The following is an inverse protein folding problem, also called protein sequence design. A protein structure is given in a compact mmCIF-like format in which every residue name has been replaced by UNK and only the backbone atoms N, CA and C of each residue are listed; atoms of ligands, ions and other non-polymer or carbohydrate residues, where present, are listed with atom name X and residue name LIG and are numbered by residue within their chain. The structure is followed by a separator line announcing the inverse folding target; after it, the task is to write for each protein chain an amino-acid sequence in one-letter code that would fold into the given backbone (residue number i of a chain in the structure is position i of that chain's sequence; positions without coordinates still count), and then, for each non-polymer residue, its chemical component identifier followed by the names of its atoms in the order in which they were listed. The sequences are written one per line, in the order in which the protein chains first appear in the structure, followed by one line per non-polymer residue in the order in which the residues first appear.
data_IF_463890859908
#
_entry.id   IF_463890859908
#
_cell.length_a   1.000
_cell.length_b   1.000
_cell.length_c   1.000
_cell.angle_alpha   90.00
_cell.angle_beta   90.00
_cell.angle_gamma   90.00
#
_symmetry.space_group_name_H-M   'P 1'
#
loop_
_entity.id
_entity.type
_entity.pdbx_description
1 polymer ?
#
# COMPACT_ATOMS: atom_id res chain seq x y z
N UNK A 1 -3.76 11.53 -0.95
CA UNK A 1 -3.10 12.96 -2.01
C UNK A 1 -1.44 12.31 -1.96
N UNK A 2 -1.12 12.95 -3.92
CA UNK A 2 0.11 12.57 -4.24
C UNK A 2 0.74 13.81 -5.14
N UNK A 3 1.68 14.66 -4.47
CA UNK A 3 2.48 15.93 -4.55
C UNK A 3 3.54 16.07 -5.45
N UNK A 4 4.24 16.82 -5.67
CA UNK A 4 5.22 16.78 -6.47
C UNK A 4 6.55 15.94 -5.87
N UNK A 5 6.57 16.14 -4.56
CA UNK A 5 7.56 15.99 -3.88
C UNK A 5 7.45 14.80 -2.82
N UNK A 6 6.07 14.81 -2.23
CA UNK A 6 5.50 13.93 -1.32
C UNK A 6 4.22 13.53 -1.89
N UNK A 7 4.00 12.58 -0.42
CA UNK A 7 2.86 11.73 -0.34
C UNK A 7 2.16 11.80 1.33
N UNK A 8 0.70 12.17 1.48
CA UNK A 8 0.18 12.47 1.87
C UNK A 8 -1.28 11.64 2.47
N UNK A 9 -0.81 10.97 3.61
CA UNK A 9 -2.18 10.31 3.98
C UNK A 9 -2.79 11.29 5.19
N UNK A 10 -3.98 11.18 4.28
CA UNK A 10 -5.76 12.35 4.91
C UNK A 10 -6.34 11.80 5.83
N UNK A 11 -7.10 12.47 6.70
CA UNK A 11 -8.27 11.63 7.20
C UNK A 11 -9.36 11.64 6.19
N UNK A 12 -10.67 10.95 5.98
CA UNK A 12 -11.09 10.76 4.54
C UNK A 12 -12.39 11.52 5.46
N UNK A 13 -12.72 11.51 6.64
CA UNK A 13 -13.88 12.51 7.39
C UNK A 13 -13.84 13.61 7.91
N UNK A 14 -12.56 14.42 6.88
CA UNK A 14 -12.42 15.67 7.47
C UNK A 14 -12.06 16.39 5.36
N UNK A 15 -12.80 16.16 4.77
CA UNK A 15 -12.41 16.48 3.21
C UNK A 15 -12.12 18.18 3.21
N UNK A 16 -13.24 18.88 4.18
CA UNK A 16 -13.44 20.51 4.21
C UNK A 16 -12.32 20.91 4.91
N UNK A 17 -11.19 20.26 6.20
CA UNK A 17 -10.37 20.38 6.66
C UNK A 17 -9.51 19.18 6.79
N UNK A 18 -8.71 18.61 5.51
CA UNK A 18 -7.59 17.63 5.77
C UNK A 18 -6.89 17.47 7.03
N UNK A 19 -7.28 16.35 8.24
CA UNK A 19 -6.16 16.31 8.81
C UNK A 19 -4.88 15.69 8.23
N UNK A 20 -4.00 15.93 8.39
CA UNK A 20 -3.27 14.61 7.96
C UNK A 20 -2.59 13.49 9.36
N UNK A 21 -2.54 12.20 8.63
CA UNK A 21 -2.38 11.28 9.54
C UNK A 21 -0.84 11.20 9.44
N UNK A 22 -0.24 11.28 8.15
CA UNK A 22 1.32 10.80 7.74
C UNK A 22 1.41 11.53 6.46
N UNK A 23 2.73 11.80 6.47
CA UNK A 23 3.29 12.10 5.70
C UNK A 23 4.77 11.97 5.55
N UNK A 24 5.41 11.59 3.35
CA UNK A 24 6.69 11.25 3.44
C UNK A 24 7.12 12.13 2.56
N UNK A 25 8.36 11.95 2.03
CA UNK A 25 8.97 12.68 0.99
C UNK A 25 9.18 11.33 -0.25
N UNK A 26 8.44 11.81 -1.39
CA UNK A 26 8.29 10.98 -2.61
C UNK A 26 9.86 10.25 -2.76
N UNK A 27 10.36 11.07 -2.74
CA UNK A 27 12.04 10.67 -2.83
C UNK A 27 12.26 9.30 -2.32
N UNK A 28 11.63 9.24 -0.48
CA UNK A 28 12.12 7.90 0.16
C UNK A 28 11.45 6.67 -0.21
N UNK A 29 10.35 6.90 -1.39
CA UNK A 29 9.46 5.89 -2.00
C UNK A 29 10.22 4.41 -2.40
N UNK A 30 10.92 3.31 -1.75
CA UNK A 30 11.73 2.62 -2.86
C UNK A 30 10.96 1.26 -3.63
N UNK A 31 9.62 1.07 -3.54
CA UNK A 31 9.02 0.84 -4.20
C UNK A 31 7.80 0.37 -3.32
N UNK A 32 6.82 -0.32 -4.34
CA UNK A 32 5.57 -0.21 -3.99
C UNK A 32 4.73 -2.09 -4.22
N UNK A 33 4.75 -2.37 -3.63
CA UNK A 33 3.51 -3.99 -3.30
C UNK A 33 2.18 -4.08 -3.60
N UNK A 34 1.68 -4.79 -4.48
CA UNK A 34 0.25 -5.37 -4.82
C UNK A 34 0.38 -6.69 -4.55
N UNK A 35 -0.93 -7.45 -3.88
CA UNK A 35 -1.30 -8.75 -4.68
C UNK A 35 -1.44 -9.25 -6.08
N UNK A 36 -1.82 -10.22 -6.47
CA UNK A 36 -2.17 -10.83 -7.52
C UNK A 36 -3.78 -10.88 -7.99
N UNK A 37 -4.50 -10.63 -6.29
CA UNK A 37 -6.06 -10.77 -6.24
C UNK A 37 -6.72 -9.79 -7.00
N UNK A 38 -7.81 -10.01 -6.50
CA UNK A 38 -8.89 -8.81 -7.46
C UNK A 38 -9.22 -7.93 -6.15
N UNK A 39 -8.24 -7.23 -4.57
CA UNK A 39 -8.44 -6.30 -4.01
C UNK A 39 -8.10 -4.88 -4.22
N UNK A 40 -7.97 -3.95 -3.59
CA UNK A 40 -7.51 -2.83 -3.34
C UNK A 40 -6.84 -2.51 -2.33
N UNK A 41 -5.71 -3.21 -2.12
CA UNK A 41 -4.28 -3.10 -1.10
C UNK A 41 -3.48 -2.80 -2.18
N UNK A 42 -2.53 -1.78 -1.44
CA UNK A 42 -1.44 -1.08 -1.69
C UNK A 42 -0.14 -0.83 -0.98
N UNK A 43 0.84 -1.45 -0.67
CA UNK A 43 1.77 -1.46 0.18
C UNK A 43 2.94 -0.28 -0.59
N UNK A 44 3.32 0.50 0.17
CA UNK A 44 4.31 1.67 0.26
C UNK A 44 5.71 1.30 1.16
N UNK A 45 6.84 1.12 0.23
CA UNK A 45 7.76 0.48 0.77
C UNK A 45 8.62 2.27 1.02
N UNK A 46 9.02 2.53 1.82
CA UNK A 46 9.79 4.04 2.52
C UNK A 46 10.77 3.73 3.26
N UNK A 47 12.01 4.04 2.86
CA UNK A 47 13.20 4.13 3.00
C UNK A 47 13.03 4.99 4.60
N UNK A 48 13.94 4.07 5.84
CA UNK A 48 14.15 4.92 7.08
C UNK A 48 12.94 5.02 7.53
N UNK A 49 11.43 4.37 6.94
CA UNK A 49 10.15 4.63 7.72
C UNK A 49 9.46 2.91 7.81
N UNK A 50 8.72 2.82 8.41
CA UNK A 50 7.77 2.09 8.58
C UNK A 50 6.83 2.01 7.49
N UNK A 51 6.26 0.89 6.41
CA UNK A 51 5.50 0.43 5.39
C UNK A 51 4.38 1.80 5.57
N UNK A 52 3.40 1.59 4.79
CA UNK A 52 2.21 2.47 4.40
C UNK A 52 1.78 1.49 3.31
N UNK A 53 0.58 1.01 4.16
CA UNK A 53 -0.63 0.22 2.93
C UNK A 53 -1.48 1.18 3.21
N UNK A 54 -2.30 1.19 1.70
CA UNK A 54 -3.57 2.27 2.01
C UNK A 54 -4.58 1.03 0.88
N UNK A 55 -5.89 1.28 0.81
CA UNK A 55 -7.14 0.63 0.51
C UNK A 55 -7.21 1.86 -0.61
N UNK A 56 -6.96 1.47 -2.01
CA UNK A 56 -7.37 2.28 -3.63
C UNK A 56 -8.39 1.36 -4.59
N UNK A 57 -9.12 2.07 -4.57
CA UNK A 57 -10.19 1.47 -6.05
C UNK A 57 -9.54 1.21 -7.23
N UNK A 58 -8.63 1.76 -7.49
CA UNK A 58 -7.76 2.01 -8.99
C UNK A 58 -6.05 1.80 -7.89
N UNK A 59 -5.86 0.89 -7.93
CA UNK A 59 -4.48 0.04 -7.16
C UNK A 59 -3.67 0.60 -8.61
N UNK A 60 -3.97 0.02 -9.94
CA UNK A 60 -3.32 -0.05 -10.81
C UNK A 60 -2.69 1.70 -11.53
N UNK A 61 -3.73 2.16 -11.74
CA UNK A 61 -3.47 3.77 -12.41
C UNK A 61 -3.02 4.46 -10.57
N UNK A 62 -2.70 4.61 -10.26
CA UNK A 62 -2.37 4.91 -8.98
C UNK A 62 -0.67 4.67 -8.93
N UNK A 63 -0.29 3.14 -9.33
CA UNK A 63 0.85 2.43 -9.57
C UNK A 63 1.33 3.15 -10.65
N UNK A 64 0.94 3.20 -11.61
CA UNK A 64 1.39 3.98 -13.00
C UNK A 64 1.51 5.48 -12.78
N UNK A 65 1.01 6.10 -12.21
CA UNK A 65 1.51 7.74 -11.78
C UNK A 65 2.30 7.60 -11.22
N UNK A 66 2.37 6.85 -9.81
CA UNK A 66 3.67 6.93 -8.92
C UNK A 66 5.14 6.83 -10.16
N UNK A 67 5.05 5.61 -10.77
CA UNK A 67 6.14 5.11 -11.73
C UNK A 67 6.57 6.59 -12.32
N UNK A 68 5.63 6.77 -13.28
CA UNK A 68 5.82 8.21 -14.30
C UNK A 68 6.10 9.43 -13.36
N UNK A 69 5.38 9.50 -11.98
CA UNK A 69 6.41 10.76 -11.55
C UNK A 69 7.89 10.32 -10.57
N UNK A 70 7.58 9.23 -10.27
CA UNK A 70 9.20 8.53 -9.78
C UNK A 70 10.42 9.24 -11.09
N UNK A 71 10.27 8.20 -12.41
CA UNK A 71 11.31 8.56 -13.66
C UNK A 71 10.99 10.24 -14.03
N UNK A 72 10.47 10.49 -13.83
CA UNK A 72 10.10 12.39 -14.33
C UNK A 72 10.97 13.70 -13.24
N UNK A 73 10.74 13.03 -11.63
CA UNK A 73 11.09 13.98 -10.56
C UNK A 73 12.58 13.25 -9.91
N UNK A 74 12.88 12.19 -10.46
CA UNK A 74 13.94 11.60 -9.67
C UNK A 74 15.16 10.49 -10.67
N UNK A 75 14.71 10.56 -12.08
CA UNK A 75 15.05 9.76 -12.96
C UNK A 75 15.77 8.52 -12.95
N UNK A 76 14.38 7.85 -11.98
CA UNK A 76 14.72 6.66 -11.46
C UNK A 76 13.39 5.55 -11.57
N UNK A 77 13.68 4.35 -11.82
CA UNK A 77 12.48 3.35 -11.57
C UNK A 77 12.07 3.37 -10.73
N UNK A 78 10.44 3.10 -10.25
CA UNK A 78 10.01 2.90 -8.81
C UNK A 78 9.79 0.99 -9.09
N UNK A 79 10.41 -0.07 -8.19
CA UNK A 79 10.12 -0.82 -8.13
C UNK A 79 8.75 -1.66 -8.10
N UNK A 80 7.87 -2.41 -8.37
CA UNK A 80 6.68 -2.63 -8.38
C UNK A 80 6.79 -4.29 -8.28
N UNK A 81 6.48 -4.74 -6.84
CA UNK A 81 6.49 -6.34 -6.14
C UNK A 81 5.04 -6.66 -6.75
N UNK A 82 4.33 -7.99 -6.99
CA UNK A 82 3.72 -8.76 -7.23
C UNK A 82 3.67 -10.29 -6.64
N UNK A 83 2.68 -10.46 -5.43
CA UNK A 83 2.99 -11.37 -4.66
C UNK A 83 2.06 -11.33 -3.51
N UNK A 84 1.28 -12.61 -3.37
CA UNK A 84 0.11 -13.04 -2.47
C UNK A 84 0.27 -13.15 -0.91
N UNK A 85 2.09 -13.57 -0.95
CA UNK A 85 2.73 -13.21 0.34
C UNK A 85 3.93 -12.04 0.46
N UNK A 86 3.52 -10.58 1.24
CA UNK A 86 3.55 -9.88 1.44
C UNK A 86 4.27 -9.48 2.36
N UNK A 87 5.89 -8.72 2.52
CA UNK A 87 6.19 -8.69 4.07
C UNK A 87 6.03 -6.91 3.69
N UNK A 88 5.67 -6.94 5.07
CA UNK A 88 4.77 -5.53 5.81
C UNK A 88 5.81 -4.96 7.18
N UNK A 89 6.63 -3.61 7.13
CA UNK A 89 6.95 -3.67 8.34
C UNK A 89 6.31 -2.30 8.88
N UNK A 90 5.51 -2.93 10.10
CA UNK A 90 4.42 -2.15 11.00
C UNK A 90 4.74 -1.44 11.47
N UNK A 91 6.30 -1.71 12.22
CA UNK A 91 6.70 -0.75 13.03
C UNK A 91 7.92 -1.10 12.90
N UNK A 92 9.19 -0.31 13.83
CA UNK A 92 10.79 -0.46 13.46
C UNK A 92 11.30 -1.79 14.06
N UNK A 93 11.53 -2.29 13.27
CA UNK A 93 12.07 -3.67 13.36
C UNK A 93 10.82 -5.28 13.80
N UNK A 94 9.64 -4.73 12.94
CA UNK A 94 8.90 -5.34 13.17
C UNK A 94 8.22 -5.51 11.71
N UNK A 95 8.80 -6.77 11.42
CA UNK A 95 7.77 -7.65 10.15
C UNK A 95 6.82 -8.21 10.84
N UNK A 96 5.83 -8.14 9.65
CA UNK A 96 4.88 -8.89 9.46
C UNK A 96 4.35 -9.64 8.05
N UNK A 97 4.14 -10.37 7.94
CA UNK A 97 3.49 -11.02 6.47
C UNK A 97 2.11 -11.03 6.44
N UNK A 98 1.51 -10.52 5.14
CA UNK A 98 0.08 -10.30 4.95
C UNK A 98 0.04 -10.73 3.61
N UNK A 99 -0.69 -12.40 4.11
CA UNK A 99 -0.99 -13.22 2.98
C UNK A 99 -2.50 -12.55 2.29
N UNK A 100 -2.48 -12.81 1.05
CA UNK A 100 -3.74 -12.90 0.44
C UNK A 100 -4.37 -13.75 -0.26
N UNK A 101 -5.58 -13.99 -0.05
CA UNK A 101 -6.73 -15.15 -0.31
C UNK A 101 -7.64 -15.16 -1.16
N UNK A 102 -7.76 -15.35 -2.16
CA UNK A 102 -9.46 -15.33 -2.89
C UNK A 102 -10.30 -16.59 -2.04
N UNK A 103 -11.31 -15.69 -1.65
CA UNK A 103 -12.56 -16.58 -1.72
C UNK A 103 -13.85 -16.23 -2.54
N UNK A 104 -14.26 -16.92 -3.29
CA UNK A 104 -15.61 -16.78 -4.02
C UNK A 104 -16.70 -16.74 -3.06
N UNK A 105 -16.98 -17.42 -2.36
CA UNK A 105 -18.15 -17.31 -1.56
C UNK A 105 -17.98 -15.91 -0.64
N UNK A 106 -16.88 -15.06 -0.66
CA UNK A 106 -17.14 -13.81 0.07
C UNK A 106 -17.52 -12.81 -0.70
N UNK A 107 -18.20 -11.49 -0.42
CA UNK A 107 -18.56 -10.93 -1.36
C UNK A 107 -17.57 -9.31 -0.50
N UNK A 108 -17.07 -9.23 0.63
CA UNK A 108 -16.21 -8.15 0.97
C UNK A 108 -14.84 -8.95 1.23
N UNK A 109 -13.88 -8.05 1.62
CA UNK A 109 -12.31 -8.42 2.15
C UNK A 109 -12.64 -8.75 3.17
N UNK A 110 -12.04 -9.82 4.42
CA UNK A 110 -11.59 -9.93 5.18
C UNK A 110 -10.56 -10.21 5.99
N UNK A 111 -10.44 -9.56 7.12
CA UNK A 111 -8.87 -9.40 7.91
C UNK A 111 -9.04 -10.66 9.60
N UNK A 112 -8.00 -11.42 9.21
CA UNK A 112 -7.78 -12.11 10.67
C UNK A 112 -6.38 -12.38 10.68
N UNK A 113 -5.92 -12.50 11.95
CA UNK A 113 -4.69 -12.62 12.57
C UNK A 113 -4.26 -14.38 12.58
N UNK A 114 -3.40 -15.06 11.80
CA UNK A 114 -2.92 -16.63 11.66
C UNK A 114 -2.34 -16.73 12.91
N UNK A 115 -0.98 -15.73 13.06
CA UNK A 115 -0.25 -15.70 13.82
C UNK A 115 0.18 -14.60 14.43
N UNK A 116 0.74 -14.62 15.06
CA UNK A 116 1.76 -13.76 16.07
C UNK A 116 2.69 -12.64 14.77
N UNK A 117 2.90 -13.10 13.47
CA UNK A 117 3.80 -12.59 13.01
C UNK A 117 2.61 -12.34 11.21
N UNK A 118 2.03 -13.33 11.00
CA UNK A 118 1.58 -13.54 10.23
C UNK A 118 -0.48 -12.64 10.12
N UNK A 119 -1.10 -11.53 8.80
CA UNK A 119 -2.08 -11.90 8.67
C UNK A 119 -2.45 -12.18 7.60
N UNK A 120 -3.63 -12.70 7.60
CA UNK A 120 -4.69 -12.87 6.21
C UNK A 120 -5.93 -12.05 5.77
N UNK A 121 -5.43 -11.82 4.27
CA UNK A 121 -6.95 -11.27 3.91
C UNK A 121 -7.58 -12.12 3.17
N UNK A 122 -8.48 -12.52 3.59
CA UNK A 122 -9.33 -13.23 2.50
C UNK A 122 -9.89 -11.80 1.85
N UNK A 123 -9.97 -12.27 0.42
CA UNK A 123 -10.68 -11.44 -0.99
C UNK A 123 -11.97 -12.08 -1.40
N UNK A 124 -12.54 -11.13 -0.72
CA UNK A 124 -13.62 -11.31 -1.71
C UNK A 124 -14.62 -11.05 -3.56
N UNK A 125 -15.25 -11.70 -3.76
CA UNK A 125 -15.59 -11.27 -5.01
C UNK A 125 -15.60 -9.63 -5.22
N UNK A 126 -15.37 -8.42 -5.67
CA UNK A 126 -15.65 -7.18 -5.99
C UNK A 126 -16.45 -6.94 -7.39
#
# INVERSE_FOLDING_TARGET
MISESRVFNLKADKIQQPKERRVFELARLTGVAMSTQPDNYLIFRVKGEIDMMVQVSQKTEVVQALRARMQKGYGRELAVEFSDELDFYAAKGKQLKVKFAFDRSMKDSEWSKVDRHTMLVKVGIV
#
